data_IF_866328567029
#
_entry.id   IF_866328567029
#
_cell.length_a   1.000
_cell.length_b   1.000
_cell.length_c   1.000
_cell.angle_alpha   90.00
_cell.angle_beta   90.00
_cell.angle_gamma   90.00
#
_symmetry.space_group_name_H-M   'P 1'
#
loop_
_entity.id
_entity.type
_entity.pdbx_description
1 polymer ?
#
# COMPACT_ATOMS: atom_id res chain seq x y z
N UNK A 1 -11.74 8.35 -22.99
CA UNK A 1 -11.53 8.32 -24.94
C UNK A 1 -10.13 6.87 -24.77
N UNK A 2 -8.88 7.66 -24.72
CA UNK A 2 -7.58 6.33 -25.10
C UNK A 2 -8.25 4.79 -24.62
N UNK A 3 -8.44 4.61 -23.10
CA UNK A 3 -8.45 3.39 -22.84
C UNK A 3 -9.90 2.75 -23.30
N UNK A 4 -10.60 2.80 -23.81
CA UNK A 4 -12.02 2.34 -24.53
C UNK A 4 -11.37 2.27 -25.81
N UNK A 5 -10.68 2.60 -26.55
CA UNK A 5 -10.65 2.54 -28.15
C UNK A 5 -9.22 1.55 -28.40
N UNK A 6 -8.80 1.51 -27.35
CA UNK A 6 -7.63 -0.03 -27.24
C UNK A 6 -7.96 -1.08 -26.42
N UNK A 7 -9.30 -1.50 -26.13
CA UNK A 7 -9.89 -2.78 -25.81
C UNK A 7 -11.23 -2.94 -26.07
N UNK A 8 -11.52 -3.00 -27.14
CA UNK A 8 -12.78 -2.99 -27.94
C UNK A 8 -13.97 -4.30 -27.37
N UNK A 9 -13.16 -5.10 -26.44
CA UNK A 9 -13.94 -6.37 -26.30
C UNK A 9 -13.79 -6.83 -24.52
N UNK A 10 -13.62 -5.50 -23.97
CA UNK A 10 -13.42 -5.93 -22.61
C UNK A 10 -14.68 -5.65 -21.42
N UNK A 11 -14.57 -6.52 -20.99
CA UNK A 11 -15.85 -6.55 -19.77
C UNK A 11 -16.28 -4.92 -19.08
N UNK A 12 -16.83 -4.46 -18.53
CA UNK A 12 -17.26 -3.59 -18.10
C UNK A 12 -16.52 -3.05 -16.35
N UNK A 13 -16.37 -4.54 -15.83
CA UNK A 13 -15.60 -4.81 -14.76
C UNK A 13 -14.21 -4.46 -14.93
N UNK A 14 -13.71 -5.17 -15.98
CA UNK A 14 -12.13 -4.97 -16.63
C UNK A 14 -12.07 -3.41 -16.97
N UNK A 15 -12.79 -3.05 -18.01
CA UNK A 15 -13.10 -1.04 -17.99
C UNK A 15 -12.45 -0.46 -16.82
N UNK A 16 -13.42 -0.76 -15.92
CA UNK A 16 -13.28 0.03 -14.18
C UNK A 16 -12.56 -0.32 -13.66
N UNK A 17 -11.04 -1.95 -13.81
CA UNK A 17 -10.26 -1.89 -12.79
C UNK A 17 -9.31 -1.05 -13.85
N UNK A 18 -9.51 -0.91 -15.30
CA UNK A 18 -7.95 -0.42 -15.94
C UNK A 18 -8.04 1.53 -15.91
N UNK A 19 -9.43 1.54 -15.68
CA UNK A 19 -9.43 3.17 -14.73
C UNK A 19 -9.03 3.54 -13.87
N UNK A 20 -8.84 2.78 -12.40
CA UNK A 20 -8.71 2.96 -11.03
C UNK A 20 -7.55 3.36 -11.52
N UNK A 21 -6.62 4.44 -10.65
CA UNK A 21 -5.61 4.31 -10.34
C UNK A 21 -5.42 3.70 -8.73
N UNK A 22 -4.28 2.50 -8.67
CA UNK A 22 -3.82 1.83 -7.21
C UNK A 22 -2.72 2.03 -6.55
N UNK A 23 -3.42 2.27 -5.54
CA UNK A 23 -2.19 2.98 -4.44
C UNK A 23 -1.06 1.93 -4.12
N UNK A 24 -0.41 1.56 -4.76
CA UNK A 24 0.61 0.23 -4.97
C UNK A 24 1.80 1.10 -5.31
N UNK A 25 3.31 0.77 -5.11
CA UNK A 25 4.40 0.97 -5.22
C UNK A 25 5.15 0.02 -5.58
N UNK A 26 5.51 -0.47 -6.72
CA UNK A 26 6.89 -1.28 -7.07
C UNK A 26 7.95 -1.00 -7.79
N UNK A 27 9.00 -1.73 -7.22
CA UNK A 27 10.24 -1.45 -8.01
C UNK A 27 10.51 -0.79 -9.07
N UNK A 28 10.29 -2.18 -9.64
CA UNK A 28 10.39 -3.03 -11.25
C UNK A 28 9.03 -2.98 -11.50
N UNK A 29 8.10 -2.91 -12.39
CA UNK A 29 6.90 -3.55 -12.93
C UNK A 29 7.29 -5.24 -13.93
N UNK A 30 8.69 -5.35 -14.30
CA UNK A 30 9.32 -6.62 -14.84
C UNK A 30 10.10 -7.59 -13.95
N UNK A 31 9.83 -7.05 -12.50
CA UNK A 31 10.53 -8.32 -11.68
C UNK A 31 9.16 -8.25 -10.41
N UNK A 32 8.06 -8.74 -10.55
CA UNK A 32 7.10 -8.45 -9.39
C UNK A 32 7.32 -10.04 -9.23
N UNK A 33 7.75 -10.17 -7.83
CA UNK A 33 7.79 -11.15 -6.94
C UNK A 33 6.77 -11.29 -6.18
N UNK A 34 6.01 -12.73 -6.94
CA UNK A 34 5.03 -13.11 -5.93
C UNK A 34 4.98 -14.67 -5.79
N UNK A 35 4.22 -14.88 -4.93
CA UNK A 35 3.87 -16.21 -4.05
C UNK A 35 2.57 -16.42 -3.49
N UNK A 36 1.63 -17.31 -4.22
CA UNK A 36 -0.08 -17.72 -3.70
C UNK A 36 -0.67 -16.57 -3.82
N UNK A 37 -0.23 -15.45 -5.13
CA UNK A 37 -1.47 -14.17 -5.04
C UNK A 37 -0.62 -13.24 -4.44
N UNK A 38 0.35 -12.88 -3.58
CA UNK A 38 0.65 -11.81 -3.05
C UNK A 38 1.73 -11.32 -3.73
N UNK A 39 1.96 -10.03 -4.07
CA UNK A 39 2.98 -9.46 -4.58
C UNK A 39 4.00 -8.29 -3.36
N UNK A 40 5.46 -8.51 -4.00
CA UNK A 40 6.25 -7.50 -2.62
C UNK A 40 5.79 -6.71 -3.29
N UNK A 41 5.73 -5.04 -2.60
CA UNK A 41 5.78 -3.84 -2.77
C UNK A 41 6.67 -3.14 -1.91
N UNK A 42 6.78 -1.89 -2.47
CA UNK A 42 7.30 -0.77 -1.70
C UNK A 42 6.20 0.27 -1.07
N UNK A 43 5.48 0.21 -1.02
CA UNK A 43 4.63 1.26 -0.80
C UNK A 43 3.07 0.96 -0.89
N UNK A 44 2.06 0.50 0.20
CA UNK A 44 0.75 0.51 0.09
C UNK A 44 -0.10 0.34 0.92
N UNK A 45 -1.27 1.15 0.07
CA UNK A 45 -2.52 1.98 1.05
C UNK A 45 -3.08 0.78 1.96
N UNK A 46 -3.21 1.79 3.19
CA UNK A 46 -3.70 1.55 4.42
C UNK A 46 -5.16 1.00 4.66
N UNK A 47 -5.98 1.26 3.35
CA UNK A 47 -7.25 0.94 3.51
C UNK A 47 -7.58 -0.61 3.86
N UNK A 48 -7.04 -1.00 3.72
CA UNK A 48 -6.92 -2.57 4.78
C UNK A 48 -5.54 -3.09 4.60
N UNK A 49 -4.69 -3.34 5.78
CA UNK A 49 -3.85 -3.39 5.85
C UNK A 49 -3.78 -4.30 7.50
N UNK A 50 -2.98 -5.87 7.01
CA UNK A 50 -2.89 -6.77 8.50
C UNK A 50 -1.20 -6.33 9.01
N UNK A 51 -1.05 -5.93 9.59
CA UNK A 51 0.40 -5.59 10.28
C UNK A 51 0.72 -7.03 12.11
N UNK A 52 1.96 -7.64 11.46
CA UNK A 52 1.99 -8.72 12.70
C UNK A 52 2.67 -7.51 13.75
N UNK A 53 2.12 -8.16 14.95
CA UNK A 53 2.36 -7.03 16.63
C UNK A 53 4.07 -7.43 16.77
N UNK A 54 4.85 -7.90 16.02
CA UNK A 54 6.27 -7.53 16.11
C UNK A 54 6.78 -6.43 15.17
N UNK A 55 6.41 -6.15 14.03
CA UNK A 55 6.35 -5.01 13.63
C UNK A 55 6.36 -3.82 14.71
N UNK A 56 5.27 -3.24 14.95
CA UNK A 56 5.70 -2.64 15.89
C UNK A 56 7.14 -2.31 17.14
N UNK A 57 6.68 -3.54 17.38
CA UNK A 57 7.67 -3.88 18.30
C UNK A 57 9.15 -3.15 17.77
N UNK A 58 9.33 -3.39 16.97
CA UNK A 58 10.61 -3.80 15.89
C UNK A 58 10.55 -2.17 15.90
N UNK A 59 9.99 -1.46 15.07
CA UNK A 59 9.71 -0.05 14.97
C UNK A 59 9.99 1.33 16.44
N UNK A 60 9.06 0.69 16.97
CA UNK A 60 9.61 1.05 18.19
C UNK A 60 11.00 1.26 18.87
N UNK A 61 11.21 0.44 18.93
CA UNK A 61 12.79 -0.08 19.19
C UNK A 61 14.09 0.55 18.11
N UNK A 62 13.50 0.56 16.85
CA UNK A 62 14.23 0.96 15.77
C UNK A 62 14.44 2.59 15.85
N UNK A 63 13.35 3.12 16.51
CA UNK A 63 12.40 4.95 16.50
C UNK A 63 12.02 5.30 17.73
N UNK A 64 12.97 5.32 18.75
CA UNK A 64 12.32 5.74 20.36
C UNK A 64 12.26 6.74 20.04
N UNK A 65 12.40 7.91 19.13
CA UNK A 65 12.31 9.66 18.96
C UNK A 65 10.80 9.40 18.81
N UNK A 66 10.43 8.71 18.34
CA UNK A 66 8.85 8.73 18.09
C UNK A 66 8.01 8.47 19.04
N UNK A 67 8.42 8.05 20.39
CA UNK A 67 7.78 8.15 21.22
C UNK A 67 7.12 9.66 21.49
N UNK A 68 5.82 9.84 21.89
CA UNK A 68 5.12 10.82 21.97
C UNK A 68 4.10 10.83 23.47
N UNK A 69 3.53 11.62 23.92
CA UNK A 69 2.78 11.73 25.04
C UNK A 69 1.39 12.75 24.33
N UNK A 70 0.43 11.96 24.26
CA UNK A 70 -0.92 12.60 23.85
C UNK A 70 -2.00 13.11 25.06
N UNK A 71 -2.75 14.59 25.01
CA UNK A 71 -3.71 15.32 25.37
C UNK A 71 -4.82 14.45 25.37
N UNK A 72 -4.96 13.61 25.15
CA UNK A 72 -6.19 12.58 24.99
C UNK A 72 -6.84 12.40 26.24
N UNK A 73 -8.16 12.87 26.44
CA UNK A 73 -9.02 12.54 27.85
C UNK A 73 -10.23 11.18 27.47
N UNK A 74 -9.42 10.38 27.99
CA UNK A 74 -10.82 9.44 28.43
C UNK A 74 -11.00 9.11 29.64
N UNK A 75 -12.53 9.54 29.77
CA UNK A 75 -12.79 8.71 31.43
C UNK A 75 -12.58 9.73 32.18
N UNK A 76 -12.51 11.14 31.96
CA UNK A 76 -11.82 12.23 32.50
C UNK A 76 -10.51 12.21 33.02
N UNK A 77 -9.51 11.20 32.22
CA UNK A 77 -8.02 11.21 32.90
C UNK A 77 -7.27 11.45 31.72
N UNK A 78 -5.95 11.95 32.10
CA UNK A 78 -5.52 11.75 30.16
C UNK A 78 -4.65 10.41 30.15
N UNK A 79 -4.79 10.04 28.74
CA UNK A 79 -4.41 8.68 28.50
C UNK A 79 -3.20 8.16 28.58
N UNK A 80 -2.28 7.18 29.43
CA UNK A 80 -1.04 7.35 28.96
C UNK A 80 -0.67 5.86 28.67
N UNK A 81 0.26 5.70 27.62
CA UNK A 81 0.29 4.94 27.34
C UNK A 81 1.82 4.67 26.24
N UNK A 82 3.05 3.42 26.96
CA UNK A 82 3.91 3.23 26.70
C UNK A 82 3.71 3.22 24.77
N UNK A 83 2.68 2.77 24.36
CA UNK A 83 2.57 2.49 22.87
C UNK A 83 2.32 3.66 22.01
N UNK A 84 2.37 4.69 22.10
CA UNK A 84 1.79 5.66 21.62
C UNK A 84 3.12 6.23 20.84
N UNK A 85 3.02 5.82 19.71
CA UNK A 85 4.68 6.27 18.70
C UNK A 85 4.11 6.85 17.09
N UNK A 86 4.51 7.90 16.84
CA UNK A 86 4.35 8.68 15.35
C UNK A 86 4.67 7.56 14.23
N UNK A 87 4.25 6.41 14.13
CA UNK A 87 4.44 5.46 12.81
C UNK A 87 4.03 5.60 11.63
N UNK A 88 2.90 6.30 11.24
CA UNK A 88 2.23 6.82 10.56
C UNK A 88 1.92 8.34 10.08
N UNK A 89 3.57 8.96 10.57
CA UNK A 89 3.69 10.27 10.26
C UNK A 89 3.62 10.63 8.96
N UNK A 90 2.75 12.02 8.23
CA UNK A 90 2.95 12.71 7.12
C UNK A 90 4.28 13.51 7.16
N UNK A 91 4.49 13.69 6.24
CA UNK A 91 5.53 15.09 5.70
C UNK A 91 6.67 14.09 4.98
N UNK A 92 7.91 15.36 5.07
CA UNK A 92 8.68 15.07 4.02
C UNK A 92 10.16 14.06 4.54
N UNK A 93 10.19 12.74 3.45
CA UNK A 93 11.37 11.68 3.67
C UNK A 93 11.80 11.71 2.95
N UNK A 94 13.05 11.52 3.10
CA UNK A 94 14.35 11.29 2.14
C UNK A 94 14.84 10.20 2.27
N UNK A 95 14.57 9.31 0.77
CA UNK A 95 14.95 8.70 0.22
C UNK A 95 16.53 8.55 -0.05
N UNK A 96 17.10 7.49 -0.93
CA UNK A 96 19.01 7.54 -1.10
C UNK A 96 18.72 8.76 -2.27
N UNK A 97 17.58 8.90 -3.14
CA UNK A 97 17.39 9.75 -4.66
C UNK A 97 17.42 10.85 -4.27
N UNK A 98 16.35 11.02 -4.03
CA UNK A 98 15.41 12.20 -3.33
C UNK A 98 14.68 12.15 -2.14
N UNK A 99 13.81 13.82 -2.11
CA UNK A 99 13.47 13.77 -0.95
C UNK A 99 11.67 13.69 -1.25
N UNK A 100 11.13 13.11 -0.79
CA UNK A 100 9.51 13.14 -1.18
C UNK A 100 8.55 13.61 0.34
N UNK A 101 7.41 13.95 0.05
CA UNK A 101 6.58 14.01 0.87
C UNK A 101 5.68 12.96 0.72
N UNK A 102 5.37 12.04 1.93
CA UNK A 102 4.87 10.88 2.00
C UNK A 102 3.55 10.92 2.82
N UNK A 103 2.19 10.14 2.53
CA UNK A 103 1.44 9.87 3.37
C UNK A 103 1.17 9.17 4.17
N UNK A 104 0.56 8.86 5.55
CA UNK A 104 1.01 8.28 6.52
C UNK A 104 1.33 6.71 6.11
N UNK A 105 0.37 5.77 5.23
CA UNK A 105 0.48 5.03 4.59
C UNK A 105 2.24 4.30 3.72
N UNK A 106 2.71 5.24 3.02
CA UNK A 106 3.99 5.41 2.58
C UNK A 106 5.01 5.89 3.50
N UNK A 107 4.91 6.55 4.81
CA UNK A 107 5.67 6.69 5.63
C UNK A 107 5.69 5.36 6.46
N UNK A 108 4.67 4.50 6.73
CA UNK A 108 5.05 3.27 7.66
C UNK A 108 5.27 2.44 6.73
N UNK A 109 5.54 1.97 5.80
CA UNK A 109 5.58 1.11 4.93
C UNK A 109 7.30 1.84 4.72
N UNK A 110 7.66 2.49 4.75
CA UNK A 110 9.38 3.22 4.56
C UNK A 110 9.82 2.82 6.37
N UNK A 111 9.36 2.97 6.92
CA UNK A 111 10.29 2.96 8.40
C UNK A 111 10.26 1.45 8.23
N UNK A 112 9.56 0.89 8.21
CA UNK A 112 9.18 -0.91 8.19
C UNK A 112 10.15 -1.50 7.13
N UNK A 113 11.12 -0.79 5.95
CA UNK A 113 11.66 -1.65 5.19
C UNK A 113 12.94 -0.96 5.64
N UNK A 114 12.84 0.43 6.00
CA UNK A 114 14.26 0.38 7.03
C UNK A 114 14.77 -0.30 8.03
N UNK A 115 13.94 -1.13 8.82
CA UNK A 115 14.59 -2.19 9.65
C UNK A 115 14.40 -3.71 8.81
N UNK A 116 14.85 -3.84 7.46
CA UNK A 116 14.62 -4.91 6.78
C UNK A 116 13.39 -5.49 6.02
N UNK A 117 12.05 -5.26 6.69
CA UNK A 117 10.79 -5.59 6.72
C UNK A 117 10.43 -5.58 5.13
N UNK A 118 9.75 -6.36 4.83
CA UNK A 118 9.05 -6.15 3.28
C UNK A 118 7.63 -6.53 3.63
N UNK A 119 6.45 -5.71 2.55
CA UNK A 119 5.23 -5.05 2.39
C UNK A 119 4.76 -6.81 0.81
N UNK A 120 3.66 -6.87 1.73
CA UNK A 120 3.12 -8.25 0.47
C UNK A 120 1.54 -7.22 0.02
N UNK A 121 1.10 -7.57 -0.73
CA UNK A 121 -0.11 -6.57 -1.62
C UNK A 121 -0.90 -8.24 -1.65
N UNK A 122 -1.81 -8.50 -1.42
CA UNK A 122 -2.98 -9.59 -2.23
C UNK A 122 -3.53 -9.44 -3.13
N UNK A 123 -3.52 -9.68 -4.22
CA UNK A 123 -3.57 -9.25 -5.11
C UNK A 123 -5.27 -10.07 -6.07
N UNK A 124 -5.66 -11.09 -5.24
CA UNK A 124 -6.40 -12.12 -5.35
C UNK A 124 -7.60 -11.71 -5.04
N UNK A 125 -7.62 -10.97 -4.11
CA UNK A 125 -9.54 -10.50 -3.32
C UNK A 125 -9.72 -9.03 -4.33
N UNK A 126 -10.89 -8.60 -4.90
CA UNK A 126 -11.32 -7.53 -5.33
C UNK A 126 -11.65 -6.90 -3.90
N UNK A 127 -11.29 -5.84 -3.97
CA UNK A 127 -11.92 -4.77 -2.98
C UNK A 127 -12.67 -3.74 -3.94
N UNK A 128 -13.70 -2.89 -2.95
CA UNK A 128 -14.53 -2.12 -3.24
C UNK A 128 -14.41 -0.87 -2.32
N UNK A 129 -14.13 0.03 -2.90
CA UNK A 129 -14.29 1.45 -2.15
C UNK A 129 -15.07 2.00 -2.45
N UNK A 130 -15.91 2.77 -1.08
CA UNK A 130 -17.09 3.52 -0.70
C UNK A 130 -16.90 4.82 -0.97
N UNK A 131 -17.29 5.90 -2.01
CA UNK A 131 -16.66 7.25 -2.21
C UNK A 131 -18.25 7.93 -2.70
N UNK A 132 -18.37 8.95 -3.48
CA UNK A 132 -19.63 9.35 -4.05
C UNK A 132 -20.39 8.21 -4.73
N UNK A 133 -19.89 7.13 -5.09
CA UNK A 133 -20.31 5.57 -5.79
C UNK A 133 -19.15 4.55 -5.29
N UNK A 134 -19.36 3.33 -5.58
CA UNK A 134 -18.70 2.10 -5.48
C UNK A 134 -17.72 2.19 -6.32
N UNK A 135 -16.71 2.18 -5.77
CA UNK A 135 -15.42 1.80 -6.97
C UNK A 135 -14.89 -0.04 -6.90
N UNK A 136 -14.75 -0.90 -8.02
CA UNK A 136 -14.83 -2.06 -7.71
C UNK A 136 -13.38 -2.44 -8.37
N UNK A 137 -12.20 -2.62 -7.34
CA UNK A 137 -11.06 -2.84 -7.76
C UNK A 137 -10.20 -4.14 -8.07
N UNK A 138 -9.53 -5.02 -9.37
CA UNK A 138 -9.44 -5.98 -8.84
C UNK A 138 -7.95 -5.91 -9.69
N UNK A 139 -6.52 -5.71 -8.76
CA UNK A 139 -5.25 -5.50 -9.33
C UNK A 139 -5.00 -6.70 -10.06
N UNK A 140 -4.93 -8.28 -9.35
CA UNK A 140 -4.82 -9.18 -9.79
C UNK A 140 -5.36 -9.45 -11.38
N UNK A 141 -6.45 -8.59 -11.73
CA UNK A 141 -7.25 -8.73 -13.29
C UNK A 141 -6.26 -7.93 -14.26
N UNK A 142 -5.65 -6.69 -13.82
CA UNK A 142 -4.59 -6.46 -14.33
C UNK A 142 -3.27 -7.19 -14.71
N UNK A 143 -2.69 -8.14 -13.30
CA UNK A 143 -1.24 -8.61 -13.60
C UNK A 143 -1.41 -9.43 -14.40
N UNK A 144 -2.71 -10.56 -14.52
CA UNK A 144 -2.78 -11.96 -15.52
C UNK A 144 -2.45 -11.39 -17.00
N UNK A 145 -2.94 -10.42 -17.02
CA UNK A 145 -3.14 -9.72 -18.55
C UNK A 145 -1.96 -9.97 -19.46
N UNK A 146 -1.43 -8.77 -18.59
CA UNK A 146 -0.26 -8.81 -18.95
C UNK A 146 1.31 -10.01 -19.35
N UNK A 147 1.03 -10.95 -18.64
CA UNK A 147 1.88 -12.29 -18.97
C UNK A 147 1.01 -13.06 -19.87
N UNK A 148 0.37 -12.73 -20.46
CA UNK A 148 -0.13 -13.70 -21.06
C UNK A 148 0.11 -12.44 -23.14
N UNK A 149 0.04 -11.54 -22.75
CA UNK A 149 0.58 -10.90 -23.91
C UNK A 149 2.09 -10.55 -24.38
N UNK A 150 2.85 -10.96 -22.90
CA UNK A 150 4.29 -11.22 -23.08
C UNK A 150 5.28 -12.09 -23.42
N UNK A 151 3.77 -13.59 -23.78
CA UNK A 151 4.21 -15.29 -23.92
C UNK A 151 3.52 -14.61 -25.51
N UNK A 152 2.98 -14.37 -26.12
CA UNK A 152 2.11 -14.00 -27.73
C UNK A 152 3.16 -13.44 -28.72
N UNK A 153 4.39 -12.69 -28.06
CA UNK A 153 5.68 -12.37 -28.64
C UNK A 153 6.81 -13.48 -28.84
N UNK A 154 7.22 -14.21 -28.19
CA UNK A 154 8.01 -15.22 -28.30
C UNK A 154 7.75 -16.55 -29.38
#
# INVERSE_FOLDING_TARGET
KKVIEDTPNCSEEELEAKILGYNLNFDEPKNLQGENGFFRVNEAATGMMLVKRNVFRTLQKAYPERKYETDQIVNGKYFRSDNCYDLFAVGPYQTQDKKRYLSEDYYFSRLWQECGGEIWADLTQPLTHYGNRAFKGHVGALVAKREDEFNEET
#
